data_IF_720904822996
#
_entry.id   IF_720904822996
#
_cell.length_a   1.000
_cell.length_b   1.000
_cell.length_c   1.000
_cell.angle_alpha   90.00
_cell.angle_beta   90.00
_cell.angle_gamma   90.00
#
_symmetry.space_group_name_H-M   'P 1'
#
loop_
_entity.id
_entity.type
_entity.pdbx_description
1 polymer ?
#
# COMPACT_ATOMS: atom_id res chain seq x y z
N UNK A 1 -35.89 -59.74 54.50
CA UNK A 1 -34.43 -59.95 53.61
C UNK A 1 -34.03 -58.68 52.44
N UNK A 2 -34.76 -59.55 51.41
CA UNK A 2 -35.36 -58.86 50.39
C UNK A 2 -35.41 -57.51 50.10
N UNK A 3 -35.96 -56.93 51.31
CA UNK A 3 -36.20 -55.31 50.88
C UNK A 3 -35.22 -54.72 50.94
N UNK A 4 -34.44 -54.72 52.07
CA UNK A 4 -33.08 -54.22 52.07
C UNK A 4 -32.03 -54.09 50.92
N UNK A 5 -31.56 -55.23 49.96
CA UNK A 5 -31.12 -55.58 48.99
C UNK A 5 -31.47 -54.23 48.07
N UNK A 6 -32.76 -54.13 47.93
CA UNK A 6 -33.28 -53.52 46.86
C UNK A 6 -33.03 -52.27 46.90
N UNK A 7 -33.44 -51.38 48.33
CA UNK A 7 -32.94 -50.31 48.85
C UNK A 7 -31.23 -49.92 48.68
N UNK A 8 -30.55 -50.88 49.03
CA UNK A 8 -29.12 -50.59 48.71
C UNK A 8 -28.39 -51.19 47.03
N UNK A 9 -29.13 -51.53 46.77
CA UNK A 9 -28.56 -51.77 45.12
C UNK A 9 -29.36 -50.07 44.50
N UNK A 10 -30.51 -49.30 44.77
CA UNK A 10 -31.02 -48.36 44.23
C UNK A 10 -30.73 -46.79 44.95
N UNK A 11 -29.91 -46.85 45.61
CA UNK A 11 -29.20 -46.28 46.45
C UNK A 11 -27.18 -46.05 45.81
N UNK A 12 -26.90 -46.96 44.98
CA UNK A 12 -25.62 -47.27 44.26
C UNK A 12 -25.43 -47.26 43.42
N UNK A 13 -26.70 -47.67 42.80
CA UNK A 13 -27.18 -47.07 41.19
C UNK A 13 -27.87 -45.46 41.06
N UNK A 14 -27.94 -45.06 42.36
CA UNK A 14 -28.05 -43.39 41.70
C UNK A 14 -27.24 -42.51 42.12
N UNK A 15 -26.32 -43.37 43.12
CA UNK A 15 -25.27 -42.23 43.40
C UNK A 15 -24.22 -42.87 41.98
N UNK A 16 -23.69 -43.79 41.78
CA UNK A 16 -22.81 -44.14 40.24
C UNK A 16 -23.35 -43.02 38.64
N UNK A 17 -24.98 -43.02 38.95
CA UNK A 17 -26.07 -42.38 37.86
C UNK A 17 -25.26 -40.66 38.52
N UNK A 18 -25.39 -40.20 39.85
CA UNK A 18 -25.22 -38.88 39.75
C UNK A 18 -23.52 -38.58 39.73
N UNK A 19 -22.84 -39.57 39.73
CA UNK A 19 -21.57 -39.16 39.43
C UNK A 19 -20.96 -39.15 38.29
N UNK A 20 -21.79 -39.99 37.46
CA UNK A 20 -21.45 -39.84 36.07
C UNK A 20 -22.03 -38.42 34.96
N UNK A 21 -23.06 -38.61 35.22
CA UNK A 21 -23.66 -37.07 35.00
C UNK A 21 -22.83 -35.42 35.66
N UNK A 22 -22.32 -35.87 37.04
CA UNK A 22 -21.22 -34.99 37.14
C UNK A 22 -20.27 -35.14 36.14
N UNK A 23 -19.69 -35.48 35.92
CA UNK A 23 -18.41 -36.01 35.38
C UNK A 23 -18.81 -35.44 34.05
N UNK A 24 -19.90 -35.77 33.08
CA UNK A 24 -20.00 -35.80 32.02
C UNK A 24 -20.56 -34.15 31.52
N UNK A 25 -21.15 -33.23 32.61
CA UNK A 25 -21.34 -31.93 32.78
C UNK A 25 -20.08 -31.39 32.74
N UNK A 26 -19.20 -31.83 33.41
CA UNK A 26 -17.78 -31.38 33.90
C UNK A 26 -16.97 -30.80 32.66
N UNK A 27 -16.90 -32.03 31.59
CA UNK A 27 -16.07 -32.32 30.68
C UNK A 27 -17.07 -31.60 29.41
N UNK A 28 -18.18 -31.67 29.35
CA UNK A 28 -19.16 -30.52 28.53
C UNK A 28 -18.71 -29.17 29.09
N UNK A 29 -18.76 -28.68 29.91
CA UNK A 29 -18.52 -27.32 30.08
C UNK A 29 -17.14 -26.89 29.65
N UNK A 30 -16.03 -27.82 30.32
CA UNK A 30 -14.32 -27.98 29.65
C UNK A 30 -14.30 -27.70 28.22
N UNK A 31 -14.82 -28.51 27.23
CA UNK A 31 -15.30 -28.47 25.96
C UNK A 31 -15.53 -27.14 25.45
N UNK A 32 -16.88 -26.83 26.01
CA UNK A 32 -17.79 -25.21 25.65
C UNK A 32 -16.34 -24.08 25.67
N UNK A 33 -15.48 -24.27 26.70
CA UNK A 33 -14.75 -23.16 27.22
C UNK A 33 -13.53 -23.16 26.48
N UNK A 34 -13.35 -24.26 26.01
CA UNK A 34 -12.38 -24.73 25.22
C UNK A 34 -12.72 -24.56 23.73
N UNK A 35 -13.74 -24.60 23.52
CA UNK A 35 -14.24 -24.05 21.93
C UNK A 35 -14.26 -22.30 21.95
N UNK A 36 -14.55 -21.90 23.52
CA UNK A 36 -15.03 -19.89 22.88
C UNK A 36 -13.52 -19.56 23.21
N UNK A 37 -12.52 -20.23 23.54
CA UNK A 37 -10.81 -19.94 24.14
C UNK A 37 -10.31 -19.87 22.67
N UNK A 38 -10.52 -21.15 22.24
CA UNK A 38 -10.04 -21.40 20.72
C UNK A 38 -10.85 -19.83 19.73
N UNK A 39 -12.49 -20.06 19.24
CA UNK A 39 -12.61 -18.94 18.92
C UNK A 39 -12.27 -17.52 19.18
N UNK A 40 -11.76 -17.34 20.47
CA UNK A 40 -10.99 -15.94 20.69
C UNK A 40 -9.50 -15.29 20.41
N UNK A 41 -9.00 -16.73 20.41
CA UNK A 41 -7.45 -16.84 19.77
C UNK A 41 -7.24 -16.48 18.36
N UNK A 42 -8.52 -17.24 17.76
CA UNK A 42 -8.67 -16.88 16.48
C UNK A 42 -8.58 -15.30 16.30
N UNK A 43 -9.35 -15.32 16.45
CA UNK A 43 -10.12 -14.07 16.08
C UNK A 43 -9.29 -13.03 16.35
N UNK A 44 -8.77 -12.84 17.75
CA UNK A 44 -7.39 -11.62 18.52
C UNK A 44 -6.47 -12.04 16.95
N UNK A 45 -5.88 -13.21 16.91
CA UNK A 45 -4.80 -13.54 15.85
C UNK A 45 -5.45 -13.07 14.40
N UNK A 46 -6.22 -13.15 14.15
CA UNK A 46 -7.00 -12.29 12.86
C UNK A 46 -7.11 -11.06 12.67
N UNK A 47 -7.22 -10.17 13.95
CA UNK A 47 -7.42 -9.18 14.11
C UNK A 47 -5.89 -8.02 14.38
N UNK A 48 -4.76 -9.08 15.05
CA UNK A 48 -3.73 -8.96 15.18
C UNK A 48 -2.96 -8.49 13.65
N UNK A 49 -3.05 -9.29 13.22
CA UNK A 49 -2.81 -9.54 11.17
C UNK A 49 -3.03 -8.71 10.51
N UNK A 50 -4.38 -8.35 10.73
CA UNK A 50 -5.05 -7.29 9.83
C UNK A 50 -4.76 -5.88 10.24
N UNK A 51 -4.47 -5.35 11.78
CA UNK A 51 -3.33 -4.26 12.07
C UNK A 51 -2.48 -4.29 11.48
N UNK A 52 -1.55 -5.32 11.75
CA UNK A 52 -0.26 -5.41 10.97
C UNK A 52 -0.10 -5.09 9.64
N UNK A 53 -1.18 -5.79 8.79
CA UNK A 53 -0.99 -5.51 7.24
C UNK A 53 -1.48 -3.76 7.50
N UNK A 54 -1.93 -3.34 7.73
CA UNK A 54 -3.03 -2.17 7.57
C UNK A 54 -1.73 -1.08 8.16
N UNK A 55 -1.01 -1.10 9.01
CA UNK A 55 0.21 -0.53 9.36
C UNK A 55 1.59 -0.19 8.50
N UNK A 56 1.59 -1.57 7.62
CA UNK A 56 2.36 -1.84 6.50
C UNK A 56 2.22 -1.18 5.71
N UNK A 57 0.36 -1.19 5.10
CA UNK A 57 0.48 -0.25 3.86
C UNK A 57 0.55 1.09 4.11
N UNK A 58 0.20 1.73 5.23
CA UNK A 58 0.30 3.05 6.02
C UNK A 58 1.65 3.33 5.88
N UNK A 59 2.53 2.85 6.25
CA UNK A 59 4.03 3.08 6.05
C UNK A 59 4.95 3.33 4.49
N UNK A 60 4.38 2.48 4.02
CA UNK A 60 4.53 2.31 2.58
C UNK A 60 3.96 3.78 1.57
N UNK A 61 2.53 3.93 2.20
CA UNK A 61 2.31 5.40 1.71
C UNK A 61 2.17 6.69 2.24
N UNK A 62 2.55 6.28 3.65
CA UNK A 62 4.07 7.54 4.03
C UNK A 62 5.56 7.80 3.12
N UNK A 63 5.95 6.79 2.99
CA UNK A 63 7.33 6.87 2.24
C UNK A 63 6.86 7.80 1.13
N UNK A 64 5.78 6.98 0.09
CA UNK A 64 5.34 7.73 -0.73
C UNK A 64 4.89 9.24 -0.97
N UNK A 65 4.22 9.81 -0.15
CA UNK A 65 3.48 10.95 0.30
C UNK A 65 4.66 11.61 0.41
N UNK A 66 5.52 11.45 1.36
CA UNK A 66 6.86 12.47 1.26
C UNK A 66 7.59 12.60 0.09
N UNK A 67 8.09 11.43 -0.66
CA UNK A 67 8.24 11.91 -2.19
C UNK A 67 7.39 12.61 -3.04
N UNK A 68 6.40 12.25 -3.26
CA UNK A 68 5.02 13.34 -3.67
C UNK A 68 5.43 15.30 -3.11
N UNK A 69 5.39 15.31 -2.17
CA UNK A 69 5.73 16.62 -2.01
C UNK A 69 6.92 16.99 -2.39
N UNK A 70 8.35 16.26 -2.39
CA UNK A 70 9.18 16.61 -3.52
C UNK A 70 9.08 16.97 -4.74
N UNK A 71 8.47 15.83 -5.15
CA UNK A 71 8.38 15.72 -6.80
C UNK A 71 7.33 17.04 -6.80
N UNK A 72 6.22 17.61 -6.25
CA UNK A 72 5.38 18.60 -6.33
C UNK A 72 6.46 19.89 -6.44
N UNK A 73 7.48 20.11 -5.46
CA UNK A 73 7.81 21.03 -5.43
C UNK A 73 9.10 21.40 -6.20
N UNK A 74 9.63 20.15 -6.76
CA UNK A 74 10.32 20.27 -8.05
C UNK A 74 10.15 20.94 -9.29
N UNK A 75 8.74 20.99 -9.11
CA UNK A 75 8.39 22.02 -10.46
C UNK A 75 8.34 23.18 -10.62
N UNK A 76 8.97 23.77 -9.10
CA UNK A 76 8.83 25.38 -9.08
C UNK A 76 10.40 25.97 -9.34
N UNK A 77 11.69 25.35 -9.21
CA UNK A 77 12.71 25.66 -9.08
C UNK A 77 13.04 25.55 -11.07
N UNK A 78 12.95 26.39 -11.61
CA UNK A 78 13.58 27.07 -12.87
C UNK A 78 15.06 26.88 -13.04
N UNK A 79 15.73 25.47 -12.70
CA UNK A 79 16.88 24.91 -13.03
C UNK A 79 17.32 24.02 -14.31
N UNK A 80 17.50 24.55 -14.74
CA UNK A 80 17.87 22.92 -16.16
C UNK A 80 18.92 22.23 -15.95
N UNK A 81 18.78 20.79 -16.10
CA UNK A 81 19.50 19.65 -15.56
C UNK A 81 19.59 19.22 -13.73
N UNK A 82 19.23 20.14 -13.13
CA UNK A 82 18.85 20.20 -11.65
C UNK A 82 17.76 18.83 -11.52
N UNK A 83 16.43 19.06 -12.50
CA UNK A 83 15.23 18.74 -12.61
C UNK A 83 15.58 17.43 -12.66
N UNK A 84 16.13 16.92 -13.61
CA UNK A 84 17.06 15.50 -14.28
C UNK A 84 17.62 14.73 -12.76
N UNK A 85 18.77 15.00 -12.17
CA UNK A 85 19.16 14.48 -11.28
C UNK A 85 17.93 14.94 -10.01
N UNK A 86 17.58 15.09 -9.81
CA UNK A 86 16.21 15.84 -8.53
C UNK A 86 15.39 14.76 -8.77
N UNK A 87 14.82 14.63 -10.24
CA UNK A 87 13.87 13.64 -10.26
C UNK A 87 14.36 12.20 -9.78
N UNK A 88 15.77 12.02 -10.85
CA UNK A 88 16.00 10.55 -10.98
C UNK A 88 16.15 10.00 -8.89
N UNK A 89 17.03 11.21 -8.77
CA UNK A 89 17.41 10.71 -6.94
C UNK A 89 16.27 10.42 -5.91
N UNK A 90 14.89 11.58 -6.11
CA UNK A 90 13.78 11.36 -5.59
C UNK A 90 12.89 9.71 -6.11
N UNK A 91 12.99 9.71 -7.16
CA UNK A 91 12.47 7.95 -7.46
C UNK A 91 13.06 6.85 -7.18
N UNK A 92 14.71 7.14 -7.18
CA UNK A 92 15.36 6.23 -6.77
C UNK A 92 15.16 5.89 -4.86
N UNK A 93 15.59 7.05 -3.96
CA UNK A 93 15.53 6.92 -3.14
C UNK A 93 13.63 6.50 -2.39
N UNK A 94 12.84 7.11 -3.29
CA UNK A 94 11.70 6.18 -3.03
C UNK A 94 11.48 4.91 -3.23
N UNK A 95 12.24 4.40 -4.54
CA UNK A 95 12.01 2.63 -4.30
C UNK A 95 12.84 2.05 -3.86
N UNK A 96 14.12 2.70 -3.32
CA UNK A 96 15.03 1.90 -1.85
C UNK A 96 14.19 1.56 -0.73
N UNK A 97 13.85 3.00 -0.02
CA UNK A 97 12.89 2.73 0.74
C UNK A 97 11.54 1.48 0.94
N UNK A 98 11.06 1.74 -0.20
CA UNK A 98 10.15 0.83 -0.28
C UNK A 98 10.56 -1.08 -0.32
N UNK A 99 12.24 -1.24 -0.85
CA UNK A 99 12.69 -1.83 -0.94
C UNK A 99 13.13 -2.67 -0.06
N UNK A 100 13.76 -1.79 1.24
CA UNK A 100 13.72 -1.53 2.52
C UNK A 100 12.46 -2.26 3.50
N UNK A 101 11.56 -0.95 3.17
CA UNK A 101 10.02 -1.99 4.23
C UNK A 101 9.61 -2.76 3.57
N UNK A 102 9.66 -3.56 2.33
CA UNK A 102 8.80 -5.07 1.67
C UNK A 102 10.13 -5.88 1.99
N UNK A 103 11.42 -5.86 2.32
CA UNK A 103 12.26 -7.06 2.48
C UNK A 103 12.85 -7.02 0.93
N UNK A 104 12.31 -6.30 0.30
CA UNK A 104 13.27 -6.82 -1.18
C UNK A 104 14.74 -6.73 -1.46
N UNK A 105 15.81 -7.22 -2.15
CA UNK A 105 17.19 -7.24 -1.99
C UNK A 105 16.94 -6.11 -2.67
N UNK A 106 17.81 -5.04 -2.72
CA UNK A 106 18.26 -3.67 -2.94
C UNK A 106 19.52 -3.82 -4.09
N UNK A 107 19.55 -3.57 -5.91
CA UNK A 107 20.07 -3.01 -6.23
C UNK A 107 19.62 -1.87 -7.26
N UNK A 108 20.98 -1.01 -7.10
CA UNK A 108 20.28 0.41 -7.54
C UNK A 108 20.48 0.68 -8.95
N UNK A 109 20.97 -0.67 -9.81
CA UNK A 109 20.75 -0.92 -11.42
C UNK A 109 19.26 -1.47 -11.62
N UNK A 110 19.06 -2.33 -10.77
CA UNK A 110 17.67 -2.89 -10.88
C UNK A 110 16.74 -1.77 -10.65
N UNK A 111 16.39 -0.80 -9.39
CA UNK A 111 15.81 -0.19 -9.17
C UNK A 111 15.64 0.68 -10.37
N UNK A 112 16.71 1.40 -11.42
CA UNK A 112 16.73 1.71 -12.61
C UNK A 112 15.80 1.27 -13.52
N UNK A 113 15.87 0.19 -13.87
CA UNK A 113 15.50 -0.61 -14.84
C UNK A 113 14.39 -0.58 -14.80
N UNK A 114 13.61 -0.90 -13.19
CA UNK A 114 12.37 -1.29 -12.89
C UNK A 114 11.58 -0.11 -13.25
N UNK A 115 12.22 1.13 -12.58
CA UNK A 115 11.74 2.24 -13.32
C UNK A 115 11.20 2.60 -14.41
N UNK A 116 11.92 2.17 -15.57
CA UNK A 116 12.21 2.29 -16.66
C UNK A 116 11.32 2.07 -17.09
N UNK A 117 11.12 0.32 -16.59
CA UNK A 117 9.64 -0.88 -17.15
C UNK A 117 8.82 -0.09 -16.89
N UNK A 118 8.23 0.59 -15.64
CA UNK A 118 6.63 0.90 -15.17
C UNK A 118 6.77 1.93 -16.04
N UNK A 119 7.22 3.19 -16.43
CA UNK A 119 7.24 4.23 -17.16
C UNK A 119 7.15 4.53 -18.63
N UNK A 120 7.79 2.92 -18.94
CA UNK A 120 8.16 3.09 -20.52
C UNK A 120 6.63 1.75 -21.32
N UNK A 121 6.42 1.26 -19.73
CA UNK A 121 5.21 0.50 -20.15
C UNK A 121 3.98 1.27 -19.90
N UNK A 122 3.73 2.36 -19.06
CA UNK A 122 2.40 3.47 -19.85
C UNK A 122 2.25 4.30 -20.67
N UNK A 123 2.95 4.46 -21.58
CA UNK A 123 3.11 5.05 -22.93
C UNK A 123 3.96 5.68 -23.20
N UNK A 124 4.48 5.65 -24.34
CA UNK A 124 5.66 6.45 -24.78
C UNK A 124 5.41 8.07 -24.90
N UNK A 125 3.89 8.47 -24.94
CA UNK A 125 3.79 10.30 -24.15
C UNK A 125 4.77 10.55 -22.55
N UNK A 126 4.21 9.63 -21.99
CA UNK A 126 5.01 9.80 -20.80
C UNK A 126 6.75 9.55 -20.10
N UNK A 127 7.18 8.65 -20.96
CA UNK A 127 8.37 8.29 -21.32
C UNK A 127 9.19 9.69 -21.74
N UNK A 128 8.41 10.56 -23.01
CA UNK A 128 8.53 12.07 -22.99
C UNK A 128 8.16 12.80 -21.72
N UNK A 129 6.76 12.68 -20.96
CA UNK A 129 7.23 13.99 -20.14
C UNK A 129 8.17 13.66 -19.14
N UNK A 130 8.61 12.29 -18.85
CA UNK A 130 10.34 12.67 -18.10
C UNK A 130 10.83 13.11 -18.91
N UNK A 131 11.36 13.47 -19.51
CA UNK A 131 12.02 14.60 -20.72
C UNK A 131 11.70 15.90 -20.37
N UNK A 132 10.70 15.99 -19.47
CA UNK A 132 10.06 17.54 -19.50
C UNK A 132 11.13 18.67 -19.55
N UNK A 133 12.73 18.04 -18.95
CA UNK A 133 13.69 19.27 -18.75
C UNK A 133 14.26 19.78 -20.20
N UNK A 134 13.73 19.07 -21.12
CA UNK A 134 14.20 19.50 -22.90
C UNK A 134 13.02 20.41 -23.22
N UNK A 135 11.85 20.31 -22.22
CA UNK A 135 10.92 21.42 -22.77
C UNK A 135 10.99 22.99 -21.75
N UNK A 136 12.15 22.90 -21.00
CA UNK A 136 12.88 24.05 -20.17
C UNK A 136 13.66 24.41 -21.55
N UNK A 137 14.38 24.31 -22.32
CA UNK A 137 14.98 24.87 -23.57
C UNK A 137 14.39 25.24 -24.60
N UNK A 138 13.30 25.53 -24.31
CA UNK A 138 12.33 26.54 -25.28
C UNK A 138 12.10 27.79 -25.04
N UNK A 139 12.49 28.48 -24.84
CA UNK A 139 12.00 29.69 -24.61
C UNK A 139 10.74 30.31 -25.18
N UNK A 140 9.76 30.70 -24.56
CA UNK A 140 8.39 31.35 -24.95
C UNK A 140 7.24 30.45 -25.17
N UNK A 141 7.56 29.13 -25.08
CA UNK A 141 6.37 28.15 -25.15
C UNK A 141 5.81 27.11 -24.11
N UNK A 142 7.14 27.27 -22.92
CA UNK A 142 7.01 26.60 -21.85
C UNK A 142 6.64 27.17 -20.17
N UNK A 143 6.37 28.36 -20.24
CA UNK A 143 6.84 29.22 -19.12
C UNK A 143 5.83 29.66 -18.41
N UNK A 144 4.57 29.86 -19.28
CA UNK A 144 3.51 30.67 -18.10
C UNK A 144 2.44 29.77 -17.93
N UNK A 145 2.01 28.61 -18.25
CA UNK A 145 1.16 27.61 -18.19
C UNK A 145 1.77 26.41 -17.56
N UNK A 146 3.06 26.65 -17.13
CA UNK A 146 3.77 25.08 -16.75
C UNK A 146 3.73 24.98 -15.71
N UNK A 147 3.91 25.39 -14.38
CA UNK A 147 4.80 25.67 -13.21
C UNK A 147 3.73 24.76 -12.96
N UNK A 148 2.39 25.17 -12.36
CA UNK A 148 1.09 24.49 -11.61
C UNK A 148 1.09 22.84 -12.52
N UNK A 149 0.94 22.87 -13.59
CA UNK A 149 0.74 21.80 -14.29
C UNK A 149 1.79 20.90 -14.54
N UNK A 150 3.43 21.01 -14.16
CA UNK A 150 4.87 20.43 -14.04
C UNK A 150 4.17 19.64 -12.67
N UNK A 151 4.12 20.97 -11.41
CA UNK A 151 3.51 20.27 -10.09
C UNK A 151 2.75 19.75 -9.42
N UNK A 152 1.71 19.63 -10.89
CA UNK A 152 0.40 18.37 -10.69
C UNK A 152 1.17 17.25 -10.68
N UNK A 153 1.53 17.38 -12.36
CA UNK A 153 2.16 16.22 -13.06
C UNK A 153 3.20 15.41 -12.48
N UNK A 154 4.27 15.81 -11.89
CA UNK A 154 5.36 15.77 -11.16
C UNK A 154 5.35 15.10 -9.85
N UNK A 155 4.18 15.31 -9.07
CA UNK A 155 3.58 14.72 -7.56
C UNK A 155 2.88 13.53 -7.74
N UNK A 156 1.81 13.52 -9.45
CA UNK A 156 1.20 12.35 -9.44
C UNK A 156 1.77 11.15 -10.04
N UNK A 157 3.20 11.84 -11.18
CA UNK A 157 3.67 10.46 -11.35
C UNK A 157 4.42 9.83 -10.17
N UNK A 158 4.83 10.59 -9.65
CA UNK A 158 5.76 10.17 -8.44
C UNK A 158 4.44 8.90 -7.33
N UNK A 159 3.36 9.23 -6.88
CA UNK A 159 2.30 8.99 -6.86
C UNK A 159 2.15 7.89 -7.50
N UNK A 160 1.96 7.85 -8.37
CA UNK A 160 1.77 6.66 -9.65
C UNK A 160 2.68 5.79 -9.85
N UNK A 161 4.11 5.77 -9.65
CA UNK A 161 5.53 4.73 -9.47
C UNK A 161 4.96 4.69 -8.23
N UNK A 162 5.05 4.95 -7.35
CA UNK A 162 4.79 4.64 -5.81
C UNK A 162 4.07 3.31 -5.40
N UNK A 163 2.79 4.01 -5.71
CA UNK A 163 1.32 3.35 -5.36
C UNK A 163 2.01 1.67 -6.25
N UNK A 164 2.51 1.82 -7.91
CA UNK A 164 2.84 0.76 -8.32
C UNK A 164 3.39 -0.19 -8.00
N UNK A 165 4.57 0.30 -7.09
CA UNK A 165 5.57 -0.33 -6.89
C UNK A 165 5.22 -0.77 -5.00
N UNK A 166 4.31 -0.27 -4.33
CA UNK A 166 3.61 -0.62 -3.29
C UNK A 166 2.55 -2.26 -3.92
N UNK A 167 2.44 -1.46 -4.60
CA UNK A 167 0.91 -3.16 -5.20
C UNK A 167 2.03 -4.33 -5.62
N UNK A 168 3.08 -4.10 -5.84
CA UNK A 168 4.33 -5.13 -6.42
C UNK A 168 4.58 -5.92 -5.54
N UNK A 169 5.69 -5.03 -4.20
CA UNK A 169 6.03 -5.72 -3.66
C UNK A 169 5.10 -6.42 -2.34
N UNK A 170 3.97 -5.45 -2.10
CA UNK A 170 2.90 -6.29 -1.42
C UNK A 170 2.31 -7.89 -1.73
N UNK A 171 2.42 -7.84 -3.05
CA UNK A 171 2.09 -9.31 -3.51
C UNK A 171 3.12 -10.42 -3.90
N UNK A 172 4.45 -9.79 -3.28
CA UNK A 172 5.90 -10.71 -2.95
C UNK A 172 6.62 -10.59 -4.35
N UNK A 173 6.28 -9.34 -5.39
CA UNK A 173 7.21 -8.89 -6.27
C UNK A 173 8.38 -8.34 -6.10
N UNK A 174 9.70 -8.53 -7.41
CA UNK A 174 11.08 -8.01 -6.55
C UNK A 174 11.54 -6.97 -7.73
N UNK A 175 12.71 -6.70 -7.71
CA UNK A 175 12.86 -5.34 -8.82
C UNK A 175 13.13 -6.67 -10.20
N UNK A 176 12.93 -7.48 -9.60
CA UNK A 176 13.73 -8.27 -11.28
C UNK A 176 12.33 -9.15 -12.06
N UNK A 177 11.24 -8.95 -11.27
CA UNK A 177 9.86 -9.06 -11.92
C UNK A 177 9.08 -8.80 -12.42
N UNK A 178 9.67 -7.30 -12.69
CA UNK A 178 8.77 -5.93 -13.04
C UNK A 178 8.44 -6.31 -14.37
N UNK A 179 7.50 -6.21 -14.54
CA UNK A 179 6.72 -6.79 -16.15
C UNK A 179 5.58 -5.26 -16.47
N UNK A 180 6.64 -4.68 -17.30
CA UNK A 180 6.31 -3.21 -18.17
C UNK A 180 4.54 -3.07 -18.12
N UNK A 181 3.80 -4.41 -18.89
CA UNK A 181 2.83 -4.19 -19.61
C UNK A 181 1.67 -4.00 -18.07
N UNK A 182 2.17 -5.40 -17.44
CA UNK A 182 1.64 -5.39 -16.37
C UNK A 182 1.27 -4.31 -15.01
N UNK A 183 2.69 -3.35 -15.05
CA UNK A 183 2.64 -2.83 -14.23
C UNK A 183 2.62 -0.99 -14.66
N UNK A 184 2.26 -0.79 -15.45
CA UNK A 184 2.39 0.51 -17.11
C UNK A 184 0.36 0.62 -16.86
N UNK A 185 -0.22 -0.72 -16.82
CA UNK A 185 -1.81 -0.37 -17.11
C UNK A 185 -2.46 -0.03 -15.46
N UNK A 186 -1.73 -0.02 -14.44
CA UNK A 186 -1.87 0.26 -13.05
C UNK A 186 -1.56 1.48 -12.63
N UNK A 187 -0.25 1.52 -12.98
CA UNK A 187 0.05 2.71 -13.06
C UNK A 187 -0.44 4.19 -13.90
N UNK A 188 -1.10 3.85 -15.30
CA UNK A 188 -1.81 4.30 -15.69
C UNK A 188 -3.00 5.30 -15.01
N UNK A 189 -3.71 3.85 -14.11
CA UNK A 189 -4.63 4.30 -13.28
C UNK A 189 -4.25 5.21 -12.34
N UNK A 190 -3.22 4.43 -11.62
CA UNK A 190 -2.55 5.51 -10.59
C UNK A 190 -2.38 7.15 -10.89
N UNK A 191 -2.23 7.34 -11.90
CA UNK A 191 -1.76 8.90 -12.42
C UNK A 191 -2.72 9.31 -12.35
N UNK A 192 -3.51 9.21 -13.09
CA UNK A 192 -5.25 9.41 -12.85
C UNK A 192 -5.70 10.18 -11.97
N UNK A 193 -5.47 9.06 -10.89
CA UNK A 193 -5.96 9.16 -9.19
C UNK A 193 -4.86 10.07 -8.68
N UNK A 194 -3.91 10.26 -8.62
CA UNK A 194 -2.73 11.10 -8.00
C UNK A 194 -2.74 12.30 -8.80
N UNK A 195 -3.62 12.47 -10.52
CA UNK A 195 -3.44 14.17 -10.56
C UNK A 195 -5.05 14.68 -9.98
N UNK A 196 -5.78 13.53 -9.63
CA UNK A 196 -7.00 14.12 -8.77
C UNK A 196 -6.96 14.30 -7.65
N UNK A 197 -6.17 13.82 -6.44
CA UNK A 197 -6.20 14.04 -5.10
C UNK A 197 -5.51 15.11 -4.68
N UNK A 198 -4.23 15.40 -6.00
CA UNK A 198 -3.57 16.33 -6.02
C UNK A 198 -3.96 17.73 -6.49
N UNK A 199 -4.66 17.56 -7.26
CA UNK A 199 -5.53 18.74 -8.15
C UNK A 199 -6.74 19.46 -6.32
N UNK A 200 -6.97 18.24 -5.79
CA UNK A 200 -8.56 19.08 -5.03
C UNK A 200 -7.51 19.65 -3.39
N UNK A 201 -5.83 18.78 -3.39
CA UNK A 201 -5.27 19.39 -2.06
C UNK A 201 -4.53 20.39 -2.52
N UNK A 202 -4.04 20.76 -3.58
CA UNK A 202 -3.08 22.30 -3.75
C UNK A 202 -3.79 23.19 -3.94
N UNK A 203 -3.62 24.60 -3.30
CA UNK A 203 -4.13 25.53 -3.38
C UNK A 203 -3.76 26.07 -4.72
N UNK A 204 -4.43 25.68 -6.18
CA UNK A 204 -4.21 26.28 -7.65
C UNK A 204 -4.11 27.91 -7.03
N UNK A 205 -2.71 28.47 -7.43
CA UNK A 205 -3.10 29.94 -7.86
C UNK A 205 -4.28 30.46 -8.99
N UNK A 206 -4.66 31.20 -8.36
CA UNK A 206 -6.44 31.59 -9.06
C UNK A 206 -6.32 31.74 -10.84
N UNK A 207 -4.87 31.80 -11.16
CA UNK A 207 -4.90 31.92 -12.48
C UNK A 207 -5.52 30.91 -13.43
N UNK A 208 -5.77 29.84 -12.77
CA UNK A 208 -6.20 28.84 -13.34
C UNK A 208 -7.83 28.51 -13.76
N UNK A 209 -8.82 29.31 -12.80
CA UNK A 209 -9.57 29.80 -13.24
C UNK A 209 -10.69 30.50 -14.38
N UNK A 210 -9.53 31.58 -14.59
CA UNK A 210 -9.55 32.14 -16.17
C UNK A 210 -9.27 31.48 -17.03
N UNK A 211 -9.02 30.61 -17.33
CA UNK A 211 -8.14 30.05 -18.97
C UNK A 211 -9.59 29.35 -19.41
N UNK A 212 -10.72 28.64 -18.25
CA UNK A 212 -11.60 27.66 -18.72
C UNK A 212 -13.01 28.58 -18.85
N UNK A 213 -12.58 29.88 -19.37
CA UNK A 213 -13.84 30.48 -19.56
C UNK A 213 -13.70 31.37 -20.89
N UNK A 214 -12.34 31.29 -21.68
CA UNK A 214 -12.24 32.24 -22.55
C UNK A 214 -11.85 30.81 -24.03
#
# INVERSE_FOLDING_TARGET
MLWQSKFYQAGIMNAETMTVDAETTLASQQSTLLDELTTRLVHVQTELGMKDLALREQEADRIVKNHVLAGSAMGLVPLPLFDLVALSGTQHNMLEQLCQHYGVDIDHHKIRSALIAVLGGSSPTLALAGAGSAFKFVPGVGTLGGNAGLTLLGGAITYAVGKSFIKHFSAGGTLDDVRAKKLGSFFRKELKRGKRLIREKLPLPQVLSRSAKA
#
